data_IF_034637906816
#
_entry.id   IF_034637906816
#
_cell.length_a   1.000
_cell.length_b   1.000
_cell.length_c   1.000
_cell.angle_alpha   90.00
_cell.angle_beta   90.00
_cell.angle_gamma   90.00
#
_symmetry.space_group_name_H-M   'P 1'
#
loop_
_entity.id
_entity.type
_entity.pdbx_description
1 polymer ?
#
# COMPACT_ATOMS: atom_id res chain seq x y z
N UNK A 1 36.55 -12.40 26.37
CA UNK A 1 35.79 -11.60 25.15
C UNK A 1 36.33 -10.48 25.20
N UNK A 2 37.19 -9.90 24.64
CA UNK A 2 37.68 -8.64 24.63
C UNK A 2 37.14 -7.82 23.65
N UNK A 3 36.57 -6.60 23.78
CA UNK A 3 35.62 -5.68 22.55
C UNK A 3 36.94 -5.27 21.47
N UNK A 4 36.91 -4.87 20.35
CA UNK A 4 38.03 -4.22 19.94
C UNK A 4 37.87 -2.78 20.06
N UNK A 5 38.43 -2.06 20.36
CA UNK A 5 38.49 -0.71 20.53
C UNK A 5 38.82 -0.01 18.92
N UNK A 6 37.83 0.58 18.53
CA UNK A 6 37.76 1.25 17.16
C UNK A 6 38.45 2.43 17.34
N UNK A 7 39.73 2.67 16.59
CA UNK A 7 40.43 4.07 16.66
C UNK A 7 39.14 5.49 15.88
N UNK A 8 39.83 6.28 16.61
CA UNK A 8 39.52 7.66 16.60
C UNK A 8 39.57 8.66 14.88
N UNK A 9 39.12 8.87 13.99
CA UNK A 9 39.36 9.28 12.64
C UNK A 9 40.15 10.61 13.51
N UNK A 10 40.96 10.85 12.22
CA UNK A 10 42.11 12.01 12.57
C UNK A 10 41.69 12.89 11.44
N UNK A 11 41.93 14.56 12.01
CA UNK A 11 42.00 15.38 10.94
C UNK A 11 41.99 15.54 9.57
N UNK A 12 42.80 14.89 9.47
CA UNK A 12 43.18 14.39 8.17
C UNK A 12 42.23 13.66 6.86
N UNK A 13 41.70 12.73 7.55
CA UNK A 13 40.83 11.62 6.78
C UNK A 13 39.32 12.36 6.52
N UNK A 14 39.55 13.72 6.41
CA UNK A 14 37.99 14.79 6.36
C UNK A 14 38.10 15.12 4.95
N UNK A 15 39.39 15.17 4.19
CA UNK A 15 39.33 15.30 3.19
C UNK A 15 39.02 14.91 1.72
N UNK A 16 39.35 13.79 1.95
CA UNK A 16 39.08 13.03 0.92
C UNK A 16 37.59 12.48 0.52
N UNK A 17 36.23 13.34 0.59
CA UNK A 17 35.30 13.15 1.00
C UNK A 17 34.82 13.07 -1.05
N UNK A 18 34.14 11.92 -1.42
CA UNK A 18 34.05 12.00 -2.77
C UNK A 18 32.86 13.00 -3.36
N UNK A 19 32.71 13.88 -4.24
CA UNK A 19 31.80 14.96 -4.96
C UNK A 19 30.36 14.12 -4.17
N UNK A 20 29.37 14.59 -3.55
CA UNK A 20 28.01 14.17 -3.40
C UNK A 20 27.51 14.12 -4.55
N UNK A 21 26.28 13.28 -4.66
CA UNK A 21 25.90 12.45 -5.78
C UNK A 21 24.77 13.64 -6.23
N UNK A 22 24.78 13.89 -7.38
CA UNK A 22 24.14 15.03 -8.40
C UNK A 22 22.58 14.97 -7.17
N UNK A 23 22.10 15.92 -7.55
CA UNK A 23 20.83 15.78 -6.97
C UNK A 23 20.08 15.79 -7.41
N UNK A 24 19.05 14.68 -7.08
CA UNK A 24 17.74 14.38 -7.67
C UNK A 24 17.40 15.20 -8.53
N UNK A 25 17.30 14.81 -9.79
CA UNK A 25 15.92 16.33 -10.22
C UNK A 25 15.12 16.13 -10.08
N UNK A 26 13.99 17.46 -9.89
CA UNK A 26 12.71 17.62 -9.98
C UNK A 26 11.62 16.47 -9.98
N UNK A 27 11.51 15.40 -9.51
CA UNK A 27 10.49 14.61 -9.59
C UNK A 27 9.42 14.99 -10.03
N UNK A 28 8.57 15.42 -11.39
CA UNK A 28 7.64 15.91 -11.63
C UNK A 28 6.46 15.57 -11.03
N UNK A 29 6.04 16.58 -10.52
CA UNK A 29 5.05 16.10 -9.47
C UNK A 29 3.66 15.91 -10.32
N UNK A 30 3.47 14.41 -10.30
CA UNK A 30 2.33 14.11 -11.12
C UNK A 30 1.14 14.38 -9.64
N UNK A 31 0.60 16.05 -10.17
CA UNK A 31 -0.25 16.37 -9.61
C UNK A 31 -1.00 15.72 -8.93
N UNK A 32 -1.20 15.47 -7.47
CA UNK A 32 -2.27 14.73 -6.91
C UNK A 32 -3.36 15.33 -7.01
N UNK A 33 -4.78 14.94 -7.40
CA UNK A 33 -6.10 15.63 -7.84
C UNK A 33 -6.23 16.30 -5.92
N UNK A 34 -7.00 17.56 -5.95
CA UNK A 34 -7.20 18.14 -5.20
C UNK A 34 -7.90 17.68 -4.20
N UNK A 35 -8.04 16.44 -3.75
CA UNK A 35 -8.76 16.38 -2.84
C UNK A 35 -8.98 16.95 -1.34
N UNK A 36 -9.88 17.20 -1.14
CA UNK A 36 -9.88 17.90 0.87
C UNK A 36 -9.39 16.47 1.97
N UNK A 37 -8.88 17.46 2.96
CA UNK A 37 -8.50 16.01 3.51
C UNK A 37 -9.41 14.73 3.65
N UNK A 38 -11.02 15.57 4.02
CA UNK A 38 -12.27 14.81 4.22
C UNK A 38 -12.21 13.16 3.20
N UNK A 39 -11.91 13.93 2.09
CA UNK A 39 -12.36 13.23 0.69
C UNK A 39 -10.98 12.18 1.05
N UNK A 40 -9.96 12.62 0.79
CA UNK A 40 -8.54 11.72 1.26
C UNK A 40 -8.52 10.99 1.95
N UNK A 41 -9.38 10.91 3.22
CA UNK A 41 -9.55 9.99 3.99
C UNK A 41 -10.49 8.93 3.82
N UNK A 42 -11.64 9.28 3.08
CA UNK A 42 -12.81 8.68 2.96
C UNK A 42 -12.69 7.28 2.24
N UNK A 43 -13.13 6.41 2.64
CA UNK A 43 -13.17 4.80 1.79
C UNK A 43 -13.31 5.56 0.02
N UNK A 44 -12.35 5.00 -0.34
CA UNK A 44 -12.39 5.08 -2.00
C UNK A 44 -12.95 3.60 -2.46
N UNK A 45 -13.21 3.79 -3.75
CA UNK A 45 -14.42 3.10 -4.19
C UNK A 45 -13.00 1.94 -5.51
N UNK A 46 -13.41 0.72 -4.99
CA UNK A 46 -13.18 -0.09 -5.85
C UNK A 46 -13.63 -0.22 -7.62
N UNK A 47 -12.73 -0.39 -8.18
CA UNK A 47 -13.31 -0.56 -9.88
C UNK A 47 -13.07 -1.82 -10.50
N UNK A 48 -13.92 -2.49 -11.18
CA UNK A 48 -13.88 -3.42 -12.66
C UNK A 48 -13.41 -4.65 -11.42
N UNK A 49 -12.13 -5.32 -11.76
CA UNK A 49 -12.11 -6.22 -11.23
C UNK A 49 -10.40 -6.30 -10.33
N UNK A 50 -10.65 -4.95 -8.92
CA UNK A 50 -10.02 -5.27 -8.17
C UNK A 50 -10.32 -5.98 -6.73
N UNK A 51 -9.77 -6.44 -6.14
CA UNK A 51 -9.57 -7.00 -5.29
C UNK A 51 -9.28 -6.15 -3.95
N UNK A 52 -10.24 -6.36 -2.87
CA UNK A 52 -10.13 -5.94 -1.84
C UNK A 52 -8.59 -5.97 -1.17
N UNK A 53 -8.61 -7.49 -1.03
CA UNK A 53 -7.44 -8.12 -0.29
C UNK A 53 -6.01 -7.39 -1.13
N UNK A 54 -5.70 -7.58 -1.74
CA UNK A 54 -4.56 -7.21 -2.88
C UNK A 54 -4.55 -5.58 -2.70
N UNK A 55 -5.38 -4.55 -2.90
CA UNK A 55 -5.19 -3.09 -2.82
C UNK A 55 -4.96 -2.79 -1.07
N UNK A 56 -5.92 -3.45 -0.25
CA UNK A 56 -5.44 -3.14 1.07
C UNK A 56 -3.76 -3.10 1.19
N UNK A 57 -3.32 -4.56 1.12
CA UNK A 57 -1.75 -4.84 1.08
C UNK A 57 -1.10 -4.24 0.50
N UNK A 58 -1.46 -3.68 -0.75
CA UNK A 58 -0.03 -2.81 -1.62
C UNK A 58 -0.51 -1.08 -0.98
N UNK A 59 -1.72 -1.03 -0.74
CA UNK A 59 -2.44 0.79 -0.13
C UNK A 59 -1.65 0.73 1.20
N UNK A 60 -1.06 -0.68 2.52
CA UNK A 60 -0.44 -0.44 3.57
C UNK A 60 1.36 -0.22 3.44
N UNK A 61 1.65 -0.80 2.21
CA UNK A 61 3.01 -0.77 1.83
C UNK A 61 3.22 0.64 1.42
N UNK A 62 2.47 1.51 0.57
CA UNK A 62 3.02 2.80 0.04
C UNK A 62 2.31 3.88 1.43
N UNK A 63 1.58 3.24 2.20
CA UNK A 63 0.47 4.44 3.51
C UNK A 63 2.53 4.36 4.20
N UNK A 64 2.03 5.52 5.04
CA UNK A 64 3.08 6.17 5.63
C UNK A 64 2.35 5.55 7.45
N UNK A 65 1.80 4.27 7.15
CA UNK A 65 1.37 3.75 8.85
C UNK A 65 2.23 3.66 9.61
N UNK A 66 2.36 3.76 10.98
CA UNK A 66 2.97 3.32 12.37
C UNK A 66 3.03 1.47 11.88
N UNK A 67 4.20 1.16 12.15
CA UNK A 67 4.26 -0.58 12.26
C UNK A 67 3.27 -1.52 12.94
N UNK A 68 3.07 -0.73 13.80
CA UNK A 68 2.45 -1.63 14.72
C UNK A 68 0.61 -1.88 14.12
N UNK A 69 0.48 -0.23 13.73
CA UNK A 69 -1.31 0.01 13.07
C UNK A 69 -1.45 -1.14 11.90
N UNK A 70 -0.02 -1.24 10.69
CA UNK A 70 0.30 -2.07 10.10
C UNK A 70 -0.05 -3.16 10.36
N UNK A 71 0.14 -3.97 11.13
CA UNK A 71 0.56 -5.01 11.39
C UNK A 71 -1.16 -5.40 12.07
N UNK A 72 -1.80 -4.66 12.65
CA UNK A 72 -3.08 -4.72 13.44
C UNK A 72 -3.71 -4.82 12.18
N UNK A 73 -3.54 -4.01 11.00
CA UNK A 73 -4.74 -3.67 9.77
C UNK A 73 -4.39 -5.32 9.21
N UNK A 74 -3.31 -5.97 9.15
CA UNK A 74 -3.10 -7.16 8.35
C UNK A 74 -3.72 -8.08 8.92
N UNK A 75 -3.21 -8.67 10.40
CA UNK A 75 -4.00 -9.63 11.23
C UNK A 75 -5.41 -9.50 10.94
N UNK A 76 -6.22 -8.18 10.85
CA UNK A 76 -7.93 -7.98 10.78
C UNK A 76 -7.93 -8.38 9.33
N UNK A 77 -7.38 -8.40 8.02
CA UNK A 77 -7.27 -8.54 6.82
C UNK A 77 -7.83 -10.29 6.58
N UNK A 78 -6.84 -10.89 7.59
CA UNK A 78 -7.06 -12.60 7.64
C UNK A 78 -8.37 -12.76 7.98
N UNK A 79 -9.08 -11.78 8.68
CA UNK A 79 -10.45 -12.42 9.22
C UNK A 79 -11.63 -11.89 8.72
N UNK A 80 -10.59 -10.54 7.45
CA UNK A 80 -12.31 -9.92 6.52
C UNK A 80 -12.28 -11.02 5.64
N UNK A 81 -13.30 -10.53 4.83
CA UNK A 81 -13.78 -11.55 3.42
C UNK A 81 -12.82 -10.55 2.65
N UNK A 82 -12.39 -11.40 1.32
CA UNK A 82 -11.41 -11.36 1.00
C UNK A 82 -12.18 -9.82 -0.41
N UNK A 83 -13.41 -9.51 -1.07
CA UNK A 83 -13.50 -8.86 -1.84
C UNK A 83 -14.45 -7.61 -0.82
N UNK A 84 -14.80 -7.56 0.27
CA UNK A 84 -15.61 -6.75 0.65
C UNK A 84 -14.44 -5.84 2.09
N UNK A 85 -13.74 -6.86 2.09
CA UNK A 85 -13.06 -6.10 3.16
C UNK A 85 -13.91 -6.15 4.58
N UNK A 86 -14.57 -7.09 4.87
CA UNK A 86 -16.12 -6.80 5.73
C UNK A 86 -15.34 -8.32 6.76
N UNK A 87 -15.69 -7.93 8.12
CA UNK A 87 -15.50 -8.65 9.21
C UNK A 87 -17.02 -8.53 9.51
N UNK A 88 -17.58 -9.85 9.41
CA UNK A 88 -18.86 -10.33 10.00
C UNK A 88 -18.69 -10.21 11.50
N UNK A 89 -19.61 -9.73 12.21
CA UNK A 89 -19.47 -9.99 13.70
C UNK A 89 -18.92 -11.09 14.35
N UNK A 90 -19.48 -12.53 13.54
CA UNK A 90 -19.73 -13.79 13.93
C UNK A 90 -17.93 -14.17 14.11
N UNK A 91 -17.32 -13.76 13.36
CA UNK A 91 -15.88 -13.64 13.40
C UNK A 91 -15.17 -12.47 13.17
N UNK A 92 -15.65 -11.48 13.85
CA UNK A 92 -14.55 -10.50 14.44
C UNK A 92 -13.61 -10.72 16.14
N UNK A 93 -12.54 -11.28 15.43
CA UNK A 93 -11.97 -11.29 16.38
C UNK A 93 -11.85 -10.08 17.88
N UNK A 94 -11.58 -11.11 18.87
CA UNK A 94 -11.85 -9.90 20.14
C UNK A 94 -10.83 -9.13 20.53
N UNK A 95 -10.17 -8.42 21.17
CA UNK A 95 -9.04 -7.62 21.23
C UNK A 95 -7.88 -8.64 22.47
N UNK A 96 -8.07 -9.32 22.84
CA UNK A 96 -7.26 -10.58 23.40
C UNK A 96 -6.46 -11.41 22.24
N UNK A 97 -7.68 -12.12 21.27
CA UNK A 97 -7.32 -12.67 20.25
C UNK A 97 -6.15 -11.77 19.50
N UNK A 98 -6.55 -10.66 18.95
CA UNK A 98 -5.86 -9.78 18.31
C UNK A 98 -4.69 -9.88 19.10
N UNK A 99 -4.17 -9.31 20.44
CA UNK A 99 -2.99 -9.24 21.32
C UNK A 99 -2.49 -10.47 21.24
N UNK A 100 -2.98 -11.64 20.79
CA UNK A 100 -2.14 -12.99 21.14
C UNK A 100 -1.42 -12.97 19.35
N UNK A 101 -2.42 -12.72 18.40
CA UNK A 101 -2.10 -12.91 17.16
C UNK A 101 -0.51 -11.90 16.81
N UNK A 102 -0.71 -10.55 17.80
CA UNK A 102 0.50 -9.61 17.15
C UNK A 102 1.33 -9.45 18.29
N UNK A 103 1.47 -9.98 19.40
CA UNK A 103 2.31 -9.67 20.47
C UNK A 103 2.07 -8.01 21.21
N UNK A 104 0.83 -7.60 20.67
CA UNK A 104 0.46 -6.30 21.36
C UNK A 104 -0.24 -6.70 22.65
N UNK A 105 0.08 -5.52 23.60
CA UNK A 105 -1.33 -5.46 24.60
C UNK A 105 -2.66 -5.26 24.23
N UNK A 106 -3.35 -5.29 25.01
CA UNK A 106 -5.02 -4.79 24.41
C UNK A 106 -4.83 -3.42 24.54
N UNK A 107 -4.49 -2.83 25.60
CA UNK A 107 -4.51 -1.18 25.52
C UNK A 107 -3.82 -1.21 23.75
N UNK A 108 -2.49 -1.60 23.42
CA UNK A 108 -2.01 -0.92 22.20
C UNK A 108 -3.13 -1.59 21.15
N UNK A 109 -3.60 -2.51 21.31
CA UNK A 109 -4.43 -2.89 20.25
C UNK A 109 -5.54 -1.79 19.79
N UNK A 110 -5.97 -1.88 21.01
CA UNK A 110 -7.11 -0.41 20.70
C UNK A 110 -6.54 0.74 20.45
N UNK A 111 -5.66 1.52 20.76
CA UNK A 111 -5.17 2.58 19.92
C UNK A 111 -4.40 2.58 18.72
N UNK A 112 -4.23 1.19 18.00
CA UNK A 112 -3.83 0.68 16.89
C UNK A 112 -5.11 1.04 15.93
N UNK A 113 -6.15 0.43 16.88
CA UNK A 113 -7.61 0.34 15.95
C UNK A 113 -8.40 1.77 16.00
N UNK A 114 -7.69 2.58 16.62
CA UNK A 114 -8.49 4.24 16.93
C UNK A 114 -8.15 4.79 15.61
N UNK A 115 -6.08 4.70 15.17
CA UNK A 115 -5.43 5.39 14.40
C UNK A 115 -6.22 4.93 13.13
N UNK A 116 -5.90 3.35 13.10
CA UNK A 116 -7.04 2.86 11.74
C UNK A 116 -8.15 3.65 11.03
N UNK A 117 -9.38 3.73 12.43
CA UNK A 117 -10.12 4.38 12.56
C UNK A 117 -10.10 6.03 11.41
N UNK A 118 -9.58 6.52 12.32
CA UNK A 118 -9.02 7.91 12.30
C UNK A 118 -8.32 8.23 10.64
N UNK A 119 -7.60 7.40 10.31
CA UNK A 119 -7.02 7.30 9.09
C UNK A 119 -7.93 6.27 7.98
N UNK A 120 -8.78 6.28 8.02
CA UNK A 120 -9.61 6.03 7.28
C UNK A 120 -9.57 4.27 6.38
N UNK A 121 -8.59 3.89 7.29
CA UNK A 121 -8.33 2.13 7.07
C UNK A 121 -9.28 1.42 7.43
N UNK A 122 -10.58 1.61 8.43
CA UNK A 122 -11.09 0.89 9.33
C UNK A 122 -12.43 1.74 9.26
N UNK A 123 -13.52 0.99 8.72
CA UNK A 123 -14.50 1.78 9.22
C UNK A 123 -15.78 1.03 9.98
N UNK A 124 -16.40 1.18 10.55
CA UNK A 124 -18.13 0.56 10.73
C UNK A 124 -19.00 0.48 9.71
N UNK A 125 -19.77 -0.82 9.61
CA UNK A 125 -20.94 -0.30 8.35
C UNK A 125 -21.57 -1.25 8.87
N UNK A 126 -22.68 -0.50 8.72
CA UNK A 126 -24.32 -1.77 8.75
C UNK A 126 -24.40 -2.89 7.66
N UNK A 127 -24.24 -3.97 7.84
CA UNK A 127 -24.60 -5.02 6.80
C UNK A 127 -25.95 -5.40 6.43
N UNK A 128 -25.98 -4.82 5.10
CA UNK A 128 -27.25 -4.75 4.17
C UNK A 128 -27.67 -6.23 3.32
N UNK A 129 -26.56 -7.02 3.48
CA UNK A 129 -27.67 -8.05 2.90
C UNK A 129 -27.13 -9.39 3.93
N UNK A 130 -27.36 -10.97 3.87
CA UNK A 130 -27.19 -12.00 4.38
C UNK A 130 -27.68 -11.90 5.78
N UNK A 131 -27.19 -13.02 6.29
CA UNK A 131 -28.21 -14.01 7.72
C UNK A 131 -27.80 -12.20 9.12
N UNK A 132 -26.94 -11.61 8.91
CA UNK A 132 -26.40 -10.58 9.65
C UNK A 132 -26.97 -9.79 9.15
N UNK A 133 -27.58 -9.09 8.45
CA UNK A 133 -28.43 -7.80 8.23
C UNK A 133 -29.01 -6.71 9.27
N UNK A 134 -28.67 -5.75 9.18
CA UNK A 134 -28.58 -4.86 10.06
C UNK A 134 -27.76 -4.50 11.37
N UNK A 135 -26.93 -5.25 11.77
CA UNK A 135 -25.66 -5.71 12.59
C UNK A 135 -24.93 -4.58 11.74
N UNK A 136 -23.69 -3.75 12.89
CA UNK A 136 -22.48 -3.34 12.65
C UNK A 136 -21.32 -4.15 12.67
N UNK A 137 -20.70 -4.02 11.08
CA UNK A 137 -19.95 -4.99 11.03
C UNK A 137 -18.47 -4.04 10.94
N UNK A 138 -17.05 -4.45 11.01
CA UNK A 138 -16.29 -3.85 10.90
C UNK A 138 -15.80 -4.04 9.24
N UNK A 139 -15.18 -3.16 8.74
CA UNK A 139 -15.16 -3.13 7.40
C UNK A 139 -13.23 -2.27 7.22
N UNK A 140 -12.16 -3.19 6.75
CA UNK A 140 -11.51 -2.19 5.98
C UNK A 140 -11.58 -1.82 4.87
N UNK A 141 -11.01 -0.60 4.59
CA UNK A 141 -10.94 -0.08 3.44
C UNK A 141 -9.92 0.80 3.17
N UNK A 142 -9.49 1.21 1.80
CA UNK A 142 -8.55 1.63 1.60
C UNK A 142 -8.67 3.17 0.98
N UNK A 143 -8.15 3.85 2.09
CA UNK A 143 -8.36 5.36 1.97
C UNK A 143 -8.34 6.38 0.56
N UNK A 144 -9.00 6.92 0.04
CA UNK A 144 -9.12 6.95 -1.58
C UNK A 144 -7.96 7.43 -1.79
N UNK A 145 -7.19 8.60 -1.32
CA UNK A 145 -5.65 9.20 -1.96
C UNK A 145 -4.91 8.08 -2.12
N UNK A 146 -5.14 7.19 -1.04
CA UNK A 146 -4.10 5.83 -1.22
C UNK A 146 -4.36 5.04 -2.46
N UNK A 147 -5.88 4.45 -2.42
CA UNK A 147 -6.10 4.30 -3.30
C UNK A 147 -5.27 4.53 -5.00
N UNK A 148 -5.51 5.79 -5.15
CA UNK A 148 -4.96 6.25 -6.30
C UNK A 148 -3.52 6.09 -6.44
N UNK A 149 -2.89 6.15 -5.40
CA UNK A 149 -1.40 6.33 -5.40
C UNK A 149 -1.16 4.84 -5.82
N UNK A 150 -2.56 3.62 -4.99
CA UNK A 150 -1.89 2.00 -5.50
C UNK A 150 -2.33 2.01 -7.21
N UNK A 151 -3.13 2.53 -7.67
CA UNK A 151 -3.57 2.72 -9.19
C UNK A 151 -2.09 3.09 -10.02
N UNK A 152 -1.67 4.62 -9.58
CA UNK A 152 -0.84 5.11 -10.37
C UNK A 152 0.72 4.30 -10.15
N UNK A 153 1.09 3.66 -8.73
CA UNK A 153 2.33 2.60 -8.91
C UNK A 153 1.70 1.41 -9.90
N UNK A 154 0.50 0.95 -10.27
CA UNK A 154 0.35 -0.35 -10.79
C UNK A 154 0.29 0.13 -12.03
N UNK A 155 0.23 0.92 -12.77
CA UNK A 155 0.32 1.30 -13.92
C UNK A 155 1.14 1.95 -14.26
N UNK A 156 2.39 2.00 -13.76
CA UNK A 156 3.53 2.42 -13.85
C UNK A 156 5.10 0.75 -13.67
N UNK A 157 3.94 -0.42 -13.17
CA UNK A 157 4.58 -1.17 -13.47
C UNK A 157 3.90 -1.80 -14.39
N UNK A 158 3.20 -1.94 -15.24
CA UNK A 158 2.65 -2.69 -16.37
C UNK A 158 3.63 -2.08 -17.31
N UNK A 159 4.60 -2.46 -17.98
CA UNK A 159 5.14 -1.68 -19.43
C UNK A 159 4.35 -1.84 -20.17
N UNK A 160 4.01 -0.77 -21.29
CA UNK A 160 3.57 -0.77 -22.29
C UNK A 160 4.04 -1.38 -23.06
N UNK A 161 3.33 -2.52 -23.91
CA UNK A 161 3.61 -3.74 -24.89
C UNK A 161 4.62 -3.12 -25.66
N UNK A 162 5.86 -3.70 -26.21
CA UNK A 162 6.96 -2.86 -27.12
C UNK A 162 5.86 -2.63 -28.47
N UNK A 163 5.92 -1.30 -28.60
CA UNK A 163 5.43 -1.01 -29.95
C UNK A 163 6.13 -1.82 -30.82
N UNK A 164 5.41 -2.82 -31.72
CA UNK A 164 5.56 -3.71 -32.83
C UNK A 164 6.11 -2.40 -34.26
N UNK A 165 6.69 -1.88 -33.86
CA UNK A 165 7.23 -0.84 -35.17
C UNK A 165 8.55 -2.00 -35.72
N UNK A 166 8.04 -2.64 -36.49
CA UNK A 166 8.63 -2.95 -37.67
C UNK A 166 7.47 -3.63 -38.95
N UNK A 167 6.14 -2.83 -39.25
CA UNK A 167 5.93 -3.55 -40.32
C UNK A 167 7.31 -3.55 -41.59
N UNK A 168 7.57 -5.07 -41.76
CA UNK A 168 7.77 -5.46 -42.84
C UNK A 168 8.63 -4.55 -44.19
N UNK A 169 9.82 -4.45 -43.86
CA UNK A 169 10.56 -4.37 -45.14
C UNK A 169 10.73 -5.81 -45.92
N UNK A 170 9.62 -5.37 -46.72
CA UNK A 170 9.45 -6.32 -47.74
C UNK A 170 10.95 -5.31 -49.08
N UNK A 171 11.15 -6.06 -49.11
CA UNK A 171 12.66 -5.48 -49.88
C UNK A 171 12.29 -6.09 -51.14
N UNK A 172 11.78 -5.81 -52.37
CA UNK A 172 11.64 -6.13 -53.07
C UNK A 172 13.26 -7.11 -53.48
N UNK A 173 13.06 -8.52 -54.51
CA UNK A 173 14.42 -8.95 -55.59
C UNK A 173 13.83 -8.54 -56.83
N UNK A 174 14.09 -7.58 -56.82
CA UNK A 174 14.86 -7.42 -58.29
C UNK A 174 16.07 -7.76 -58.42
N UNK A 175 16.13 -8.98 -59.82
CA UNK A 175 17.49 -10.04 -59.54
C UNK A 175 16.91 -10.83 -60.75
N UNK A 176 16.65 -9.86 -61.64
CA UNK A 176 16.98 -10.69 -63.37
C UNK A 176 18.16 -11.56 -63.58
N UNK A 177 17.70 -12.30 -64.75
CA UNK A 177 18.65 -13.31 -65.58
C UNK A 177 18.36 -13.93 -66.74
N UNK A 178 18.57 -12.85 -68.25
CA UNK A 178 18.66 -14.45 -69.03
C UNK A 178 17.10 -14.37 -69.82
#
# INVERSE_FOLDING_TARGET
>A
MTCPTTPRPSPADMAARPPAPAKPGPVKDIRSPKLTVAEAIAPGVLVGRERMRTMVERGMRISRLHPEARLVALTLLGYAHHKTGTVFPRFRPTPEQLAEATGLTTGQISVQIHVLTQRGWLCTRRITQGHDTGRLALALTVPALVLEQVRAARAAETPSPPRNTDPLRVTDPDSGTE
#
